data_IF_537555467424
#
_entry.id   IF_537555467424
#
_cell.length_a   1.000
_cell.length_b   1.000
_cell.length_c   1.000
_cell.angle_alpha   90.00
_cell.angle_beta   90.00
_cell.angle_gamma   90.00
#
_symmetry.space_group_name_H-M   'P 1'
#
loop_
_entity.id
_entity.type
_entity.pdbx_description
1 polymer ?
#
# COMPACT_ATOMS: atom_id res chain seq x y z
N UNK A 1 50.86 21.01 -30.53
CA UNK A 1 50.28 21.54 -29.32
C UNK A 1 49.04 20.92 -28.65
N UNK A 2 48.59 20.64 -27.19
CA UNK A 2 47.97 20.00 -26.72
C UNK A 2 46.16 20.37 -26.95
N UNK A 3 45.71 19.68 -27.20
CA UNK A 3 44.10 20.17 -26.71
C UNK A 3 43.79 20.47 -25.40
N UNK A 4 42.94 21.69 -24.82
CA UNK A 4 42.77 21.63 -23.55
C UNK A 4 41.74 21.05 -23.16
N UNK A 5 41.10 19.71 -22.75
CA UNK A 5 40.07 19.27 -21.92
C UNK A 5 39.41 20.29 -21.02
N UNK A 6 38.16 20.60 -21.89
CA UNK A 6 37.34 21.77 -20.24
C UNK A 6 36.59 20.37 -20.10
N UNK A 7 37.17 20.15 -18.33
CA UNK A 7 36.46 19.30 -17.90
C UNK A 7 34.89 20.34 -17.14
N UNK A 8 34.06 20.04 -17.92
CA UNK A 8 32.72 20.28 -17.44
C UNK A 8 32.71 19.03 -15.73
N UNK A 9 32.66 20.05 -14.70
CA UNK A 9 33.05 19.04 -13.37
C UNK A 9 31.62 19.80 -12.95
N UNK A 10 30.52 19.24 -13.43
CA UNK A 10 29.11 19.11 -13.10
C UNK A 10 29.06 18.27 -11.62
N UNK A 11 29.19 19.32 -10.78
CA UNK A 11 28.65 19.03 -9.27
C UNK A 11 26.88 18.66 -9.71
N UNK A 12 26.92 17.72 -9.33
CA UNK A 12 25.12 16.90 -9.10
C UNK A 12 25.34 17.28 -7.67
N UNK A 13 24.98 18.79 -7.16
CA UNK A 13 24.30 19.03 -5.73
C UNK A 13 23.24 18.16 -6.05
N UNK A 14 23.10 16.54 -5.34
CA UNK A 14 21.88 15.86 -4.86
C UNK A 14 21.55 16.40 -3.61
N UNK A 15 20.57 17.53 -4.22
CA UNK A 15 19.44 18.10 -3.04
C UNK A 15 18.45 17.34 -2.86
N UNK A 16 18.81 16.41 -2.16
CA UNK A 16 18.09 15.69 -1.46
C UNK A 16 16.40 16.37 -1.26
N UNK A 17 15.39 16.37 -2.40
CA UNK A 17 14.18 17.25 -1.90
C UNK A 17 13.50 16.24 -0.85
N UNK A 18 13.55 16.56 0.57
CA UNK A 18 12.17 16.02 1.12
C UNK A 18 11.05 15.83 0.67
N UNK A 19 10.29 16.07 -0.55
CA UNK A 19 9.44 16.24 -1.58
C UNK A 19 8.28 15.56 -0.69
N UNK A 20 7.47 15.75 0.02
CA UNK A 20 6.51 14.58 0.71
C UNK A 20 5.70 14.14 -0.83
N UNK A 21 5.75 12.41 -1.13
CA UNK A 21 5.14 12.25 -1.81
C UNK A 21 3.98 12.66 -1.73
N UNK A 22 3.35 13.23 -2.76
CA UNK A 22 1.57 13.84 -3.33
C UNK A 22 1.36 12.70 -3.46
N UNK A 23 0.11 12.38 -3.25
CA UNK A 23 -0.68 11.00 -4.20
C UNK A 23 -0.92 11.35 -5.32
N UNK A 24 -0.88 10.11 -6.23
CA UNK A 24 -0.88 9.99 -7.41
C UNK A 24 -2.50 9.45 -7.42
N UNK A 25 -2.92 10.14 -8.82
CA UNK A 25 -4.74 9.45 -9.50
C UNK A 25 -4.46 9.29 -10.66
N UNK A 26 -4.78 8.07 -11.23
CA UNK A 26 -5.34 7.82 -12.51
C UNK A 26 -6.47 7.41 -12.75
N UNK A 27 -7.17 7.48 -13.81
CA UNK A 27 -8.65 7.11 -14.56
C UNK A 27 -8.34 6.27 -15.09
N UNK A 28 -8.90 4.99 -14.70
CA UNK A 28 -9.49 3.45 -15.31
C UNK A 28 -10.67 3.79 -15.65
N UNK A 29 -11.28 4.01 -17.10
CA UNK A 29 -12.64 4.41 -17.24
C UNK A 29 -13.61 4.79 -16.28
N UNK A 30 -14.43 4.16 -15.46
CA UNK A 30 -15.24 4.96 -14.65
C UNK A 30 -14.74 4.90 -12.84
N UNK A 31 -13.53 4.15 -12.86
CA UNK A 31 -12.94 4.48 -11.77
C UNK A 31 -11.57 5.61 -11.65
N UNK A 32 -11.69 5.94 -10.21
CA UNK A 32 -10.08 6.52 -10.15
C UNK A 32 -9.44 5.90 -9.50
N UNK A 33 -7.86 5.15 -10.16
CA UNK A 33 -7.11 4.23 -9.18
C UNK A 33 -5.91 5.61 -8.09
N UNK A 34 -6.22 5.22 -7.05
CA UNK A 34 -5.13 6.47 -6.46
C UNK A 34 -4.53 5.58 -5.45
N UNK A 35 -2.93 6.18 -5.84
CA UNK A 35 -1.77 5.60 -4.69
C UNK A 35 -1.39 6.88 -4.00
N UNK A 36 -1.15 6.17 -2.82
CA UNK A 36 -1.02 7.52 -1.28
C UNK A 36 0.52 6.99 -0.88
N UNK A 37 1.37 7.76 -0.66
CA UNK A 37 2.86 7.23 -0.32
C UNK A 37 2.94 7.58 1.13
N UNK A 38 3.90 7.24 1.75
CA UNK A 38 4.69 7.20 3.14
C UNK A 38 5.35 8.15 2.78
N UNK A 39 5.90 9.37 4.38
CA UNK A 39 7.12 10.74 3.96
C UNK A 39 7.84 9.77 3.21
N UNK A 40 8.65 8.70 3.15
CA UNK A 40 9.49 8.17 2.72
C UNK A 40 9.79 7.90 0.99
N UNK A 41 8.37 8.46 0.74
CA UNK A 41 7.91 7.99 -0.62
C UNK A 41 8.06 6.29 -1.30
N UNK A 42 7.90 5.60 0.27
CA UNK A 42 6.95 4.30 -0.28
C UNK A 42 5.57 4.34 -0.37
N UNK A 43 5.01 3.27 -1.26
CA UNK A 43 3.50 3.25 -1.48
C UNK A 43 3.11 2.92 0.18
N UNK A 44 2.14 3.71 0.67
CA UNK A 44 1.41 3.98 2.38
C UNK A 44 0.01 3.00 1.33
N UNK A 45 -0.62 3.41 0.24
CA UNK A 45 -1.98 2.89 0.00
C UNK A 45 -2.30 2.79 -1.34
N UNK A 46 -2.97 1.67 -1.51
CA UNK A 46 -3.35 1.56 -3.53
C UNK A 46 -4.88 1.02 -3.18
N UNK A 47 -5.66 1.87 -4.33
CA UNK A 47 -6.86 1.64 -4.59
C UNK A 47 -7.85 2.23 -5.17
N UNK A 48 -9.33 2.35 -5.68
CA UNK A 48 -9.80 2.48 -6.46
C UNK A 48 -11.25 3.70 -5.95
N UNK A 49 -11.47 4.61 -6.58
CA UNK A 49 -12.61 5.57 -5.85
C UNK A 49 -13.73 5.78 -7.45
N UNK A 50 -14.82 5.18 -6.96
CA UNK A 50 -15.99 5.34 -7.88
C UNK A 50 -16.85 6.47 -7.12
N UNK A 51 -17.16 7.53 -8.16
CA UNK A 51 -18.30 8.67 -7.80
C UNK A 51 -17.63 9.41 -6.30
N UNK A 52 -16.44 9.93 -6.27
CA UNK A 52 -15.52 10.14 -5.08
C UNK A 52 -15.87 9.27 -3.61
N UNK A 53 -15.97 7.75 -4.07
CA UNK A 53 -16.12 7.26 -2.80
C UNK A 53 -15.20 6.01 -2.98
N UNK A 54 -14.34 5.80 -1.97
CA UNK A 54 -13.58 4.24 -2.11
C UNK A 54 -14.41 2.94 -2.50
N UNK A 55 -13.95 2.37 -3.54
CA UNK A 55 -14.65 1.43 -4.39
C UNK A 55 -13.57 0.27 -4.43
N UNK A 56 -14.09 -0.77 -4.97
CA UNK A 56 -13.19 -2.16 -5.03
C UNK A 56 -11.82 -2.06 -4.10
N UNK A 57 -11.31 -3.17 -4.69
CA UNK A 57 -9.80 -3.37 -3.55
C UNK A 57 -8.93 -2.27 -3.44
N UNK A 58 -8.66 -2.34 -1.65
CA UNK A 58 -8.10 -1.69 -1.35
C UNK A 58 -6.35 -2.39 -0.49
N UNK A 59 -5.66 -2.27 -1.01
CA UNK A 59 -4.02 -2.64 0.16
C UNK A 59 -3.22 -1.24 0.58
N UNK A 60 -2.71 -2.03 1.90
CA UNK A 60 -2.50 -0.91 2.50
C UNK A 60 -0.85 -1.41 3.43
N UNK A 61 0.32 -0.80 3.35
CA UNK A 61 1.66 -1.01 3.61
C UNK A 61 2.12 -0.17 4.57
N UNK A 62 2.90 -0.56 5.27
CA UNK A 62 4.15 -0.31 6.13
C UNK A 62 4.80 0.61 5.87
N UNK A 63 5.77 1.33 6.55
CA UNK A 63 6.84 2.34 5.32
C UNK A 63 7.69 1.34 4.96
N UNK A 64 7.75 0.06 5.29
CA UNK A 64 9.21 -1.07 4.52
C UNK A 64 8.58 -1.42 3.52
N UNK A 65 7.40 -0.86 2.87
CA UNK A 65 6.59 -1.62 1.48
C UNK A 65 6.07 -3.03 2.14
N UNK A 66 6.30 -3.31 2.95
CA UNK A 66 5.37 -4.87 3.74
C UNK A 66 3.83 -4.30 3.61
N UNK A 67 3.04 -5.38 2.92
CA UNK A 67 1.13 -5.13 3.10
C UNK A 67 0.68 -5.30 4.65
N UNK A 68 -0.04 -4.64 5.20
CA UNK A 68 -0.23 -4.77 6.02
C UNK A 68 -1.80 -4.98 6.74
N UNK A 69 -2.65 -4.48 5.17
CA UNK A 69 -3.91 -4.82 5.37
C UNK A 69 -4.15 -4.93 3.95
N UNK A 70 -5.54 -5.34 3.49
CA UNK A 70 -6.11 -5.12 2.15
C UNK A 70 -7.84 -5.46 2.24
N UNK A 71 -8.45 -5.10 1.37
CA UNK A 71 -10.08 -5.57 1.43
C UNK A 71 -10.74 -5.08 0.13
N UNK A 72 -12.01 -5.02 0.50
CA UNK A 72 -12.74 -4.59 -0.84
C UNK A 72 -13.73 -3.08 0.07
N UNK A 73 -13.98 -2.44 -0.84
CA UNK A 73 -14.78 -0.87 -0.44
C UNK A 73 -15.94 -1.32 -1.14
N UNK A 74 -16.96 -1.18 -1.23
CA UNK A 74 -18.25 -0.39 -1.88
C UNK A 74 -18.77 0.98 -1.05
N UNK A 75 -18.83 1.92 -2.10
CA UNK A 75 -19.69 3.17 -2.35
C UNK A 75 -18.99 3.52 -0.51
N UNK A 76 -17.94 3.66 -0.28
CA UNK A 76 -17.26 3.95 0.72
C UNK A 76 -16.99 3.35 2.08
N UNK A 77 -18.07 2.10 2.03
CA UNK A 77 -18.08 1.00 3.23
C UNK A 77 -17.05 -0.33 2.44
N UNK A 78 -16.71 -0.43 4.25
CA UNK A 78 -15.26 -1.65 3.96
C UNK A 78 -16.60 -3.12 3.85
N UNK A 79 -16.43 -3.89 2.59
CA UNK A 79 -17.61 -5.14 2.26
C UNK A 79 -16.61 -6.57 2.11
N UNK A 80 -17.39 -7.75 2.32
CA UNK A 80 -16.32 -9.05 2.43
C UNK A 80 -15.18 -8.91 3.58
N UNK A 81 -14.46 -9.93 3.23
CA UNK A 81 -12.87 -10.33 3.91
C UNK A 81 -11.94 -9.20 3.76
N UNK A 82 -11.72 -9.07 4.87
CA UNK A 82 -10.91 -8.14 4.70
C UNK A 82 -9.39 -8.72 6.02
N UNK A 83 -8.82 -8.26 5.33
CA UNK A 83 -7.07 -8.91 5.84
C UNK A 83 -6.14 -8.32 6.33
N UNK A 84 -5.61 -8.03 7.68
CA UNK A 84 -4.90 -7.40 8.52
C UNK A 84 -3.81 -8.15 9.03
N UNK A 85 -2.76 -8.27 8.54
CA UNK A 85 -1.11 -8.78 8.63
C UNK A 85 -0.58 -7.99 9.68
N UNK A 86 -0.27 -8.68 11.20
CA UNK A 86 0.82 -8.51 12.20
C UNK A 86 1.83 -9.31 11.84
N UNK A 87 2.74 -9.18 13.05
CA UNK A 87 4.19 -9.83 12.57
C UNK A 87 4.11 -11.09 13.06
N UNK A 88 2.98 -11.81 13.80
CA UNK A 88 2.59 -13.07 14.14
C UNK A 88 1.64 -13.82 13.53
N UNK A 89 0.25 -13.04 13.16
CA UNK A 89 -0.77 -13.17 13.02
C UNK A 89 -1.40 -12.64 11.63
N UNK A 90 -2.43 -13.22 11.04
CA UNK A 90 -3.74 -12.92 10.13
C UNK A 90 -4.90 -12.92 10.68
N UNK A 91 -5.52 -11.78 10.58
CA UNK A 91 -6.53 -11.36 11.26
C UNK A 91 -7.57 -11.18 9.74
N UNK A 92 -8.99 -12.24 9.37
CA UNK A 92 -9.79 -12.49 8.55
C UNK A 92 -10.99 -11.77 9.41
N UNK A 93 -11.35 -10.02 8.81
CA UNK A 93 -12.70 -9.71 9.60
C UNK A 93 -13.35 -9.50 8.02
N UNK A 94 -14.60 -10.16 8.76
CA UNK A 94 -15.84 -10.07 7.31
C UNK A 94 -16.70 -8.29 7.74
N UNK A 95 -16.36 -8.32 6.63
CA UNK A 95 -17.59 -6.59 6.80
C UNK A 95 -18.70 -7.03 6.11
N UNK A 96 -20.16 -6.47 6.57
CA UNK A 96 -21.25 -6.19 5.83
C UNK A 96 -21.24 -4.44 5.99
N UNK A 97 -21.47 -3.33 5.02
CA UNK A 97 -21.54 -2.59 5.49
C UNK A 97 -20.57 -1.73 6.46
N UNK A 98 -19.47 -1.89 6.06
CA UNK A 98 -18.84 -1.44 7.26
C UNK A 98 -18.72 -1.59 9.21
N UNK A 99 -19.61 -2.69 8.83
CA UNK A 99 -20.16 -3.75 10.53
C UNK A 99 -19.66 -4.84 10.40
N UNK A 100 -18.71 -4.97 11.48
CA UNK A 100 -18.20 -6.34 11.99
C UNK A 100 -19.06 -7.49 11.87
N UNK A 101 -19.19 -8.54 11.11
CA UNK A 101 -19.98 -9.82 10.46
C UNK A 101 -19.39 -11.17 11.50
N UNK A 102 -18.00 -10.84 11.50
CA UNK A 102 -16.92 -12.00 12.25
C UNK A 102 -15.58 -11.76 12.03
N UNK A 103 -14.74 -12.33 13.28
CA UNK A 103 -13.50 -12.38 12.68
C UNK A 103 -12.83 -13.49 13.26
N UNK A 104 -11.78 -14.41 11.90
CA UNK A 104 -11.03 -15.06 12.43
C UNK A 104 -9.13 -14.70 12.21
N UNK A 105 -8.85 -15.29 13.44
CA UNK A 105 -7.38 -15.08 13.83
C UNK A 105 -6.86 -16.47 13.78
N UNK A 106 -5.26 -15.98 12.44
CA UNK A 106 -4.78 -17.05 12.12
C UNK A 106 -3.62 -17.21 12.23
N UNK A 107 -3.09 -17.83 13.34
CA UNK A 107 -1.40 -17.44 14.18
C UNK A 107 -0.68 -18.32 13.42
N UNK A 108 0.66 -18.36 13.10
CA UNK A 108 1.61 -19.04 12.67
C UNK A 108 2.03 -20.19 14.16
N UNK A 109 1.26 -21.15 14.32
CA UNK A 109 1.65 -22.02 14.65
C UNK A 109 2.29 -22.94 14.45
N UNK A 110 3.55 -23.26 14.60
CA UNK A 110 4.66 -23.94 14.05
C UNK A 110 4.04 -25.33 13.41
N UNK A 111 3.34 -26.30 12.54
CA UNK A 111 3.30 -27.33 12.61
C UNK A 111 4.53 -28.01 13.28
N UNK A 112 4.92 -28.44 13.93
CA UNK A 112 5.90 -29.71 14.00
C UNK A 112 5.58 -30.86 13.80
N UNK A 113 6.14 -30.87 12.72
CA UNK A 113 5.64 -32.11 11.83
C UNK A 113 6.56 -33.20 12.86
N UNK A 114 5.67 -33.62 13.40
CA UNK A 114 5.87 -35.11 14.23
C UNK A 114 6.11 -36.16 13.42
N UNK A 115 7.20 -36.08 12.35
CA UNK A 115 7.18 -37.61 12.10
C UNK A 115 7.59 -38.88 13.18
N UNK A 116 6.81 -39.51 13.22
CA UNK A 116 6.95 -40.63 14.32
C UNK A 116 7.08 -42.13 13.58
#
# INVERSE_FOLDING_TARGET
MKYVSFIFALMFVVVSNAQDAAPKFEIEGQLVKATFYHDNGEIAQTGYFLNEKLHGKWKMYNTEGKKIAMGEYNNGKRTGKWFFWNADALNEVDFKDSRLAGVITWKDSNPVVLNK
#
